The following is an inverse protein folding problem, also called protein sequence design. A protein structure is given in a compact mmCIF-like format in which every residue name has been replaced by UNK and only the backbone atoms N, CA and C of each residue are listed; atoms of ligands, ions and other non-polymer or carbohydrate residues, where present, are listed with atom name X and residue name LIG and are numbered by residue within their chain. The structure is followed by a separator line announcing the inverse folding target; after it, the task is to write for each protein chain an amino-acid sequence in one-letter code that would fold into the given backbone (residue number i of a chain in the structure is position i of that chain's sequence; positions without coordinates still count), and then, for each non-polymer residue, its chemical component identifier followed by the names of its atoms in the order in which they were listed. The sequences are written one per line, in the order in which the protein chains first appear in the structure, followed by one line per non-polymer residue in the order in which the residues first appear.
data_IF_138862177714
#
_entry.id   IF_138862177714
#
_cell.length_a   1.000
_cell.length_b   1.000
_cell.length_c   1.000
_cell.angle_alpha   90.00
_cell.angle_beta   90.00
_cell.angle_gamma   90.00
#
_symmetry.space_group_name_H-M   'P 1'
#
loop_
_entity.id
_entity.type
_entity.pdbx_description
1 polymer ?
#
# COMPACT_ATOMS: atom_id res chain seq x y z
N UNK A 1 -26.89 11.70 -25.47
CA UNK A 1 -25.79 12.29 -25.27
C UNK A 1 -25.41 11.54 -24.43
N UNK A 2 -25.09 12.29 -22.96
CA UNK A 2 -24.26 12.05 -21.84
C UNK A 2 -23.77 10.63 -21.81
N UNK A 3 -24.66 9.61 -22.19
CA UNK A 3 -24.28 8.11 -21.75
C UNK A 3 -23.42 7.63 -22.82
N UNK A 4 -23.49 7.48 -24.26
CA UNK A 4 -22.55 7.55 -25.62
C UNK A 4 -21.07 7.86 -25.57
N UNK A 5 -21.41 9.78 -24.59
CA UNK A 5 -19.81 10.40 -24.40
C UNK A 5 -18.99 9.71 -23.36
N UNK A 6 -19.84 8.82 -22.64
CA UNK A 6 -19.33 8.37 -21.16
C UNK A 6 -18.80 6.79 -21.77
N UNK A 7 -19.38 6.25 -22.84
CA UNK A 7 -19.01 4.99 -22.74
C UNK A 7 -17.31 5.76 -23.82
N UNK A 8 -17.64 6.30 -24.62
CA UNK A 8 -16.23 6.28 -25.74
C UNK A 8 -15.25 6.71 -24.62
N UNK A 9 -15.70 7.77 -23.80
CA UNK A 9 -14.54 8.40 -23.15
C UNK A 9 -13.47 7.13 -22.33
N UNK A 10 -14.49 6.02 -21.74
CA UNK A 10 -14.14 4.44 -21.22
C UNK A 10 -13.45 4.04 -22.25
N UNK A 11 -13.98 3.71 -23.02
CA UNK A 11 -13.72 3.08 -24.17
C UNK A 11 -11.79 3.76 -24.30
N UNK A 12 -11.76 5.34 -25.12
CA UNK A 12 -10.22 5.81 -25.13
C UNK A 12 -9.25 5.33 -23.77
N UNK A 13 -9.39 5.70 -22.63
CA UNK A 13 -8.97 5.24 -21.43
C UNK A 13 -8.43 3.63 -21.29
N UNK A 14 -9.56 2.92 -21.57
CA UNK A 14 -9.20 1.56 -22.19
C UNK A 14 -7.98 1.09 -23.00
N UNK A 15 -8.22 1.70 -23.98
CA UNK A 15 -7.30 1.66 -25.33
C UNK A 15 -5.84 2.67 -24.97
N UNK A 16 -5.78 3.58 -24.07
CA UNK A 16 -4.67 3.66 -23.57
C UNK A 16 -3.85 3.25 -22.35
N UNK A 17 -4.93 2.64 -21.82
CA UNK A 17 -4.31 1.21 -20.99
C UNK A 17 -3.01 0.52 -21.82
N UNK A 18 -4.17 0.16 -22.64
CA UNK A 18 -3.24 -1.10 -23.92
C UNK A 18 -2.40 -0.42 -24.23
N UNK A 19 -1.98 0.55 -24.93
CA UNK A 19 -1.24 1.10 -24.98
C UNK A 19 -0.24 1.29 -24.54
N UNK A 20 0.24 1.77 -23.16
CA UNK A 20 0.78 1.53 -21.94
C UNK A 20 1.50 0.24 -22.28
N UNK A 21 0.42 -0.67 -21.68
CA UNK A 21 1.42 -2.35 -21.95
C UNK A 21 2.11 -2.48 -23.02
N UNK A 22 2.05 -2.35 -24.11
CA UNK A 22 2.35 -2.67 -25.13
C UNK A 22 3.83 -1.54 -25.01
N UNK A 23 3.93 -1.03 -24.57
CA UNK A 23 5.68 0.23 -24.50
C UNK A 23 5.21 1.68 -25.10
N UNK A 24 4.08 1.83 -25.68
CA UNK A 24 3.84 3.00 -26.37
C UNK A 24 2.77 3.95 -25.48
N UNK A 25 3.90 4.57 -24.79
CA UNK A 25 3.57 5.60 -23.70
C UNK A 25 3.19 6.73 -23.80
N UNK A 26 3.83 7.33 -25.51
CA UNK A 26 3.21 8.68 -26.07
C UNK A 26 1.82 8.67 -26.04
N UNK A 27 1.46 7.37 -26.90
CA UNK A 27 -0.02 7.34 -27.57
C UNK A 27 -0.82 6.78 -26.50
N UNK A 28 -0.61 6.12 -25.44
CA UNK A 28 -1.16 6.16 -24.23
C UNK A 28 -1.90 7.37 -23.84
N UNK A 29 -1.13 8.33 -23.50
CA UNK A 29 -1.14 9.54 -22.93
C UNK A 29 -2.13 10.48 -24.14
N UNK A 30 -1.66 10.26 -25.36
CA UNK A 30 -2.84 11.40 -26.38
C UNK A 30 -4.48 10.53 -26.10
N UNK A 31 -4.14 9.62 -26.11
CA UNK A 31 -5.69 8.69 -26.08
C UNK A 31 -6.59 9.08 -24.65
N UNK A 32 -5.79 9.02 -23.38
CA UNK A 32 -6.32 9.56 -22.17
C UNK A 32 -6.77 10.56 -21.87
N UNK A 33 -6.03 11.36 -22.90
CA UNK A 33 -5.88 12.90 -22.57
C UNK A 33 -7.55 13.79 -23.22
N UNK A 34 -7.36 12.60 -24.67
CA UNK A 34 -9.02 12.78 -24.93
C UNK A 34 -9.96 12.25 -24.16
N UNK A 35 -10.11 11.56 -23.12
CA UNK A 35 -10.86 10.72 -22.55
C UNK A 35 -11.07 11.91 -21.03
N UNK A 36 -9.98 12.41 -20.78
CA UNK A 36 -10.26 13.25 -19.70
C UNK A 36 -10.88 14.49 -19.98
N UNK A 37 -10.49 15.32 -21.43
CA UNK A 37 -11.42 16.42 -22.16
C UNK A 37 -13.03 16.13 -22.00
N UNK A 38 -13.87 14.57 -21.84
CA UNK A 38 -14.72 14.11 -22.54
C UNK A 38 -15.74 13.95 -20.79
N UNK A 39 -14.29 13.47 -19.20
CA UNK A 39 -15.15 13.76 -18.63
C UNK A 39 -13.96 13.86 -17.27
N UNK A 40 -13.72 15.33 -17.05
CA UNK A 40 -12.19 15.15 -16.50
C UNK A 40 -12.43 15.14 -14.88
N UNK A 41 -13.20 14.27 -14.75
CA UNK A 41 -13.48 14.11 -13.14
C UNK A 41 -13.64 12.97 -12.91
N UNK A 42 -13.43 11.49 -14.03
CA UNK A 42 -13.55 9.91 -14.24
C UNK A 42 -12.21 9.76 -13.51
N UNK A 43 -12.67 8.74 -12.59
CA UNK A 43 -11.52 8.40 -11.58
C UNK A 43 -10.85 7.76 -12.35
N UNK A 44 -11.09 6.33 -13.23
CA UNK A 44 -10.43 5.48 -13.59
C UNK A 44 -9.68 6.22 -14.73
N UNK A 45 -9.86 7.25 -14.99
CA UNK A 45 -9.21 7.97 -16.63
C UNK A 45 -8.45 8.95 -15.91
N UNK A 46 -8.26 9.73 -14.42
CA UNK A 46 -7.26 10.18 -13.72
C UNK A 46 -5.76 9.41 -13.31
N UNK A 47 -6.65 8.13 -13.09
CA UNK A 47 -5.64 6.82 -12.39
C UNK A 47 -4.45 7.07 -13.66
N UNK A 48 -5.33 6.12 -14.86
CA UNK A 48 -4.58 6.05 -16.31
C UNK A 48 -4.01 7.24 -16.72
N UNK A 49 -3.88 8.22 -16.31
CA UNK A 49 -3.58 9.61 -16.57
C UNK A 49 -2.13 9.90 -15.78
N UNK A 50 -2.47 9.29 -14.18
CA UNK A 50 -1.43 9.83 -13.80
C UNK A 50 -0.49 8.06 -13.61
N UNK A 51 -0.43 7.72 -14.24
CA UNK A 51 0.22 6.47 -14.77
C UNK A 51 0.95 6.68 -16.24
N UNK A 52 0.19 7.06 -16.80
CA UNK A 52 0.70 7.70 -18.12
C UNK A 52 1.88 8.40 -18.03
N UNK A 53 1.70 9.29 -17.15
CA UNK A 53 3.25 10.46 -17.01
C UNK A 53 4.00 10.12 -16.07
N UNK A 54 3.95 9.04 -15.29
CA UNK A 54 4.77 7.91 -14.86
C UNK A 54 5.75 7.29 -15.60
N UNK A 55 5.36 6.88 -16.12
CA UNK A 55 5.71 6.21 -16.98
C UNK A 55 6.52 6.53 -18.44
N UNK A 56 6.27 8.17 -18.54
CA UNK A 56 7.03 9.30 -19.48
C UNK A 56 7.69 10.14 -18.23
N UNK A 57 8.09 9.52 -17.10
CA UNK A 57 8.82 10.17 -16.01
C UNK A 57 8.23 11.51 -15.84
N UNK A 58 7.29 11.97 -16.07
CA UNK A 58 6.79 13.66 -16.05
C UNK A 58 5.86 13.74 -14.80
N UNK A 59 7.36 12.73 -12.96
CA UNK A 59 6.35 12.98 -11.78
C UNK A 59 5.63 13.51 -11.43
N UNK A 60 5.68 14.98 -11.98
CA UNK A 60 5.45 16.82 -11.55
C UNK A 60 4.04 16.38 -11.44
N UNK A 61 3.07 16.51 -13.41
CA UNK A 61 1.92 16.17 -13.99
C UNK A 61 1.79 15.04 -13.47
N UNK A 62 1.97 13.74 -13.05
CA UNK A 62 1.31 12.80 -12.37
C UNK A 62 1.05 12.94 -10.70
N UNK A 63 1.96 13.76 -9.72
CA UNK A 63 1.41 13.94 -8.80
C UNK A 63 0.15 14.98 -9.07
N UNK A 64 -0.12 16.08 -9.60
CA UNK A 64 -0.81 17.33 -9.55
C UNK A 64 -2.28 16.21 -10.00
N UNK A 65 -2.38 15.00 -10.97
CA UNK A 65 -3.00 14.10 -11.13
C UNK A 65 -4.07 13.26 -10.66
N UNK A 66 -2.76 12.94 -9.73
CA UNK A 66 -3.58 11.76 -8.41
C UNK A 66 -4.16 12.22 -7.29
N UNK A 67 -3.01 13.73 -7.30
CA UNK A 67 -4.01 14.74 -6.12
C UNK A 67 -5.47 14.95 -7.07
N UNK A 68 -5.96 15.08 -7.82
CA UNK A 68 -7.43 15.26 -8.12
C UNK A 68 -8.14 13.59 -7.75
N UNK A 69 -7.28 12.64 -8.78
CA UNK A 69 -7.97 11.15 -8.07
C UNK A 69 -8.17 11.29 -6.66
N UNK A 70 -7.40 11.45 -5.94
CA UNK A 70 -7.36 11.31 -4.00
C UNK A 70 -8.65 12.27 -3.78
N UNK A 71 -8.42 13.44 -4.17
CA UNK A 71 -10.19 14.32 -3.69
C UNK A 71 -11.50 13.28 -3.81
N UNK A 72 -11.19 12.98 -5.30
CA UNK A 72 -12.25 12.53 -5.69
C UNK A 72 -12.91 10.99 -4.91
N UNK A 73 -11.95 9.85 -4.79
CA UNK A 73 -12.01 8.83 -4.10
C UNK A 73 -10.49 8.32 -3.71
N UNK A 74 -10.44 8.98 -2.35
CA UNK A 74 -9.31 8.46 -1.31
C UNK A 74 -9.00 7.13 -1.43
N UNK A 75 -10.45 6.53 -1.00
CA UNK A 75 -10.21 4.70 -0.61
C UNK A 75 -9.85 3.76 -1.77
N UNK A 76 -9.12 4.38 -3.31
CA UNK A 76 -8.59 3.71 -4.10
C UNK A 76 -6.87 3.90 -3.50
N UNK A 77 -6.71 2.29 -3.60
CA UNK A 77 -5.50 2.10 -3.32
C UNK A 77 -4.19 3.19 -4.49
N UNK A 78 -4.33 2.64 -5.95
CA UNK A 78 -3.90 3.72 -6.68
C UNK A 78 -3.88 5.36 -6.33
N UNK A 79 -4.68 5.86 -6.16
CA UNK A 79 -4.71 7.05 -5.55
C UNK A 79 -4.06 7.64 -4.49
N UNK A 80 -3.43 6.96 -3.36
CA UNK A 80 -2.88 7.70 -2.29
C UNK A 80 -1.13 6.79 -2.58
N UNK A 81 -1.30 5.48 -3.15
CA UNK A 81 -0.06 5.00 -2.97
C UNK A 81 1.02 5.93 -4.19
N UNK A 82 0.07 5.87 -5.33
CA UNK A 82 1.18 6.14 -6.67
C UNK A 82 1.49 7.71 -6.57
N UNK A 83 0.22 8.73 -5.56
CA UNK A 83 0.64 10.07 -5.04
C UNK A 83 1.98 10.32 -4.69
N UNK A 84 2.06 10.17 -3.50
CA UNK A 84 2.71 10.05 -2.99
C UNK A 84 4.28 8.88 -3.20
N UNK A 85 4.47 8.32 -3.68
CA UNK A 85 5.27 7.92 -4.71
C UNK A 85 5.77 9.16 -6.09
N UNK A 86 4.91 9.56 -6.21
CA UNK A 86 5.32 11.05 -7.46
C UNK A 86 6.19 11.50 -6.92
N UNK A 87 5.20 12.36 -5.35
CA UNK A 87 5.84 13.06 -5.06
C UNK A 87 7.02 12.71 -4.83
N UNK A 88 7.08 11.77 -4.03
CA UNK A 88 8.96 11.97 -3.07
C UNK A 88 9.93 11.57 -4.49
N UNK A 89 9.77 11.44 -6.00
CA UNK A 89 9.93 11.61 -6.94
C UNK A 89 9.71 12.47 -7.77
N UNK A 90 9.46 13.47 -7.26
CA UNK A 90 9.54 15.18 -7.77
C UNK A 90 10.16 15.96 -7.29
N UNK A 91 11.68 16.37 -7.84
CA UNK A 91 12.75 16.95 -7.71
C UNK A 91 12.35 18.43 -7.03
N UNK A 92 11.27 19.06 -7.92
CA UNK A 92 10.63 20.33 -7.32
C UNK A 92 10.07 20.68 -5.92
N UNK A 93 9.67 19.51 -5.22
CA UNK A 93 9.32 19.45 -4.17
C UNK A 93 10.15 19.49 -2.99
N UNK A 94 9.68 20.39 -2.03
CA UNK A 94 10.95 20.59 -0.79
C UNK A 94 10.61 19.39 0.29
N UNK A 95 11.44 19.00 1.04
CA UNK A 95 11.30 18.20 2.27
C UNK A 95 9.86 18.39 3.01
N UNK A 96 9.88 19.74 2.85
CA UNK A 96 8.49 20.46 4.16
C UNK A 96 6.84 20.13 3.18
N UNK A 97 6.97 20.33 2.40
CA UNK A 97 5.96 19.72 1.27
C UNK A 97 5.54 18.44 1.05
N UNK A 98 6.56 17.80 1.06
CA UNK A 98 6.74 16.13 1.24
C UNK A 98 5.73 15.82 2.50
N UNK A 99 6.64 16.65 3.27
CA UNK A 99 5.98 16.33 4.47
C UNK A 99 4.49 16.62 4.93
N UNK A 100 4.19 17.49 4.34
CA UNK A 100 2.97 17.87 4.27
C UNK A 100 1.92 17.68 3.91
N UNK A 101 2.36 16.85 2.46
CA UNK A 101 1.44 15.94 1.42
C UNK A 101 1.18 14.25 2.33
N UNK A 102 2.05 13.89 2.90
CA UNK A 102 1.86 13.22 4.21
C UNK A 102 1.17 12.61 5.13
N UNK A 103 0.99 14.26 5.54
CA UNK A 103 -0.26 14.85 6.24
C UNK A 103 -1.85 14.72 6.21
N UNK A 104 -1.72 15.35 4.80
CA UNK A 104 -2.46 15.42 4.19
C UNK A 104 -3.63 13.74 4.16
N UNK A 105 -2.53 13.14 3.67
CA UNK A 105 -3.08 11.73 3.02
C UNK A 105 -3.21 11.19 4.20
N UNK A 106 -2.34 11.39 5.42
CA UNK A 106 -2.86 10.94 6.11
C UNK A 106 -4.02 10.75 7.62
N UNK A 107 -3.93 12.10 7.20
CA UNK A 107 -5.46 12.89 7.37
C UNK A 107 -6.43 11.87 7.73
N UNK A 108 -6.56 11.48 6.19
CA UNK A 108 -7.88 10.40 5.52
C UNK A 108 -8.06 8.88 6.57
N UNK A 109 -6.94 8.58 6.93
CA UNK A 109 -6.76 7.44 7.23
C UNK A 109 -6.68 7.48 8.55
N UNK A 110 -6.61 8.55 9.16
CA UNK A 110 -6.41 8.30 10.53
C UNK A 110 -7.29 8.15 11.70
N UNK A 111 -7.59 7.63 12.56
CA UNK A 111 -8.11 7.03 13.60
C UNK A 111 -8.08 7.46 15.05
N UNK A 112 -8.86 8.68 15.22
CA UNK A 112 -7.68 9.33 16.23
C UNK A 112 -8.24 8.81 17.49
N UNK A 113 -9.66 8.63 17.53
CA UNK A 113 -9.97 7.86 18.46
C UNK A 113 -9.56 6.19 19.27
N UNK A 114 -8.52 5.56 18.18
CA UNK A 114 -7.86 4.49 18.39
C UNK A 114 -6.51 5.28 19.05
N UNK A 115 -6.00 6.18 19.10
CA UNK A 115 -4.99 6.62 19.09
C UNK A 115 -4.20 6.40 20.70
N UNK A 116 -5.55 6.37 21.26
CA UNK A 116 -5.82 6.16 23.07
C UNK A 116 -5.77 4.45 23.35
N UNK A 117 -6.19 3.62 22.53
CA UNK A 117 -6.78 2.38 22.33
C UNK A 117 -5.83 1.60 23.22
N UNK A 118 -6.28 0.68 24.40
CA UNK A 118 -5.09 -0.17 25.63
C UNK A 118 -5.70 -1.27 25.57
N UNK A 119 -4.66 -2.01 25.82
CA UNK A 119 -4.59 -3.67 25.94
C UNK A 119 -4.45 -4.09 27.52
N UNK A 120 -5.29 -4.04 27.84
CA UNK A 120 -5.61 -4.55 29.44
C UNK A 120 -5.13 -5.72 29.75
N UNK A 121 -5.87 -6.61 29.08
CA UNK A 121 -5.61 -8.19 29.01
C UNK A 121 -4.31 -8.73 28.74
N UNK A 122 -3.65 -8.15 27.49
CA UNK A 122 -2.13 -8.28 27.23
C UNK A 122 -1.25 -8.90 28.62
N UNK A 123 -0.83 -10.55 29.04
CA UNK A 123 0.21 -10.41 29.81
C UNK A 123 1.67 -9.75 29.52
N UNK A 124 1.80 -8.56 30.26
CA UNK A 124 3.14 -7.91 30.12
C UNK A 124 4.38 -8.38 30.85
N UNK A 125 4.24 -10.03 31.37
CA UNK A 125 5.23 -10.77 31.40
C UNK A 125 6.14 -10.75 30.91
N UNK A 126 8.00 -11.06 30.95
CA UNK A 126 9.16 -10.48 30.44
C UNK A 126 9.29 -12.25 29.93
N UNK A 127 8.60 -13.31 30.61
CA UNK A 127 8.90 -14.83 30.82
C UNK A 127 8.43 -15.53 30.09
N UNK A 128 7.60 -15.25 28.74
CA UNK A 128 6.82 -15.47 27.83
C UNK A 128 7.22 -15.06 26.59
N UNK A 129 7.50 -15.75 25.42
CA UNK A 129 7.41 -15.55 24.14
C UNK A 129 6.90 -14.12 23.58
N UNK A 130 7.78 -13.71 23.06
CA UNK A 130 6.49 -12.23 22.51
C UNK A 130 6.29 -12.25 21.17
N UNK A 131 5.18 -11.99 20.94
CA UNK A 131 4.43 -12.17 19.64
C UNK A 131 5.03 -11.21 18.53
N UNK A 132 5.50 -11.76 17.54
CA UNK A 132 6.21 -10.44 16.78
C UNK A 132 5.15 -10.50 15.28
N UNK A 133 4.18 -10.09 14.98
CA UNK A 133 3.32 -9.98 13.60
C UNK A 133 3.94 -9.50 12.83
N UNK A 134 4.41 -9.58 11.06
CA UNK A 134 4.71 -9.04 10.12
C UNK A 134 3.48 -8.52 8.96
N UNK A 135 3.71 -7.94 8.74
CA UNK A 135 2.56 -7.02 7.49
C UNK A 135 3.21 -7.02 6.45
N UNK A 136 3.18 -7.48 5.27
CA UNK A 136 3.55 -7.62 3.82
C UNK A 136 2.88 -8.27 2.61
N UNK A 137 2.54 -7.33 1.38
CA UNK A 137 2.51 -7.70 0.48
C UNK A 137 3.86 -8.85 -0.05
N UNK A 138 5.10 -8.42 0.16
CA UNK A 138 6.20 -8.77 -0.65
C UNK A 138 7.08 -10.28 -0.03
N UNK A 139 5.94 -11.07 0.89
CA UNK A 139 6.46 -12.20 1.15
C UNK A 139 6.94 -13.36 -0.09
N UNK A 140 6.97 -12.98 -1.33
CA UNK A 140 7.35 -13.52 -2.46
C UNK A 140 8.83 -13.37 -3.01
N UNK A 141 9.32 -13.78 -3.95
CA UNK A 141 10.36 -12.88 -5.02
C UNK A 141 10.12 -11.81 -4.72
N UNK A 142 10.52 -10.65 -4.11
CA UNK A 142 10.89 -9.16 -3.80
C UNK A 142 12.03 -8.46 -3.33
N UNK A 143 12.52 -7.76 -3.32
CA UNK A 143 13.66 -7.16 -2.83
C UNK A 143 13.43 -7.05 -1.30
N UNK A 144 12.42 -6.47 -0.74
CA UNK A 144 12.04 -6.41 1.01
C UNK A 144 12.27 -7.78 1.36
N UNK A 145 11.64 -8.70 0.84
CA UNK A 145 11.47 -9.73 1.19
C UNK A 145 12.70 -10.70 1.44
N UNK A 146 13.77 -10.24 -0.12
CA UNK A 146 15.58 -10.54 0.15
C UNK A 146 15.97 -10.56 1.78
N UNK A 147 15.96 -8.93 1.32
CA UNK A 147 15.97 -8.22 2.93
C UNK A 147 15.90 -8.93 4.43
N UNK A 148 14.53 -9.16 5.06
CA UNK A 148 13.89 -9.58 5.98
C UNK A 148 13.63 -11.40 6.12
N UNK A 149 13.79 -11.93 4.51
CA UNK A 149 14.47 -13.04 4.97
C UNK A 149 15.13 -13.99 6.05
N UNK A 150 16.29 -13.46 5.66
CA UNK A 150 17.33 -13.95 7.07
C UNK A 150 17.24 -13.52 8.46
N UNK A 151 16.89 -12.62 8.49
CA UNK A 151 16.05 -11.96 9.98
C UNK A 151 14.96 -12.95 9.95
N UNK A 152 13.69 -13.53 9.55
CA UNK A 152 12.82 -14.39 9.48
C UNK A 152 13.19 -15.85 10.10
N UNK A 153 14.15 -16.42 9.13
CA UNK A 153 14.30 -17.51 9.14
C UNK A 153 15.30 -17.88 10.53
N UNK A 154 16.04 -16.70 11.02
CA UNK A 154 16.94 -17.10 12.02
C UNK A 154 16.52 -16.37 13.60
N UNK A 155 15.34 -15.97 13.64
CA UNK A 155 14.29 -15.64 14.28
C UNK A 155 14.56 -16.56 15.86
N UNK A 156 14.63 -16.06 16.88
CA UNK A 156 14.74 -16.93 18.06
C UNK A 156 13.40 -17.51 18.82
N UNK A 157 13.26 -18.76 17.88
CA UNK A 157 11.77 -19.02 18.36
C UNK A 157 11.74 -19.70 19.92
N UNK A 158 12.49 -19.62 20.38
CA UNK A 158 12.26 -19.61 22.12
C UNK A 158 11.88 -18.03 22.55
N UNK A 159 12.49 -17.07 22.42
CA UNK A 159 12.24 -15.97 22.68
C UNK A 159 10.79 -15.07 21.97
N UNK A 160 10.39 -15.76 20.96
CA UNK A 160 9.72 -14.88 20.16
C UNK A 160 8.63 -16.28 19.14
N UNK A 161 7.58 -15.20 19.18
CA UNK A 161 6.65 -16.10 18.38
C UNK A 161 6.21 -15.38 17.07
N UNK A 162 6.35 -16.07 15.76
CA UNK A 162 6.25 -14.90 14.67
C UNK A 162 5.74 -15.78 13.47
N UNK A 163 4.66 -14.84 13.21
CA UNK A 163 3.49 -14.00 12.71
C UNK A 163 3.71 -13.53 11.48
N UNK A 164 3.02 -13.95 10.34
CA UNK A 164 3.34 -13.25 8.98
C UNK A 164 1.88 -13.30 8.03
N UNK A 165 1.31 -12.24 8.53
CA UNK A 165 0.46 -11.27 7.36
C UNK A 165 0.54 -11.34 6.28
N UNK A 166 0.12 -12.07 5.46
CA UNK A 166 0.48 -11.85 3.49
C UNK A 166 -0.57 -11.83 3.19
N UNK A 167 -0.18 -10.43 2.26
CA UNK A 167 -0.90 -9.79 1.42
C UNK A 167 -0.04 -10.09 -0.19
N UNK A 168 -0.07 -11.74 -0.35
CA UNK A 168 0.56 -12.77 -1.59
C UNK A 168 -0.46 -13.04 -2.75
N UNK A 169 -0.93 -12.64 -4.08
CA UNK A 169 -1.85 -12.91 -4.42
C UNK A 169 -0.87 -13.97 -5.42
N UNK A 170 0.12 -14.54 -5.59
CA UNK A 170 0.87 -15.32 -6.59
C UNK A 170 1.90 -15.59 -5.56
N UNK A 171 2.04 -16.93 -5.55
CA UNK A 171 2.75 -17.47 -4.51
C UNK A 171 4.14 -17.79 -5.05
N UNK A 172 5.23 -17.78 -4.54
CA UNK A 172 6.54 -18.70 -5.44
C UNK A 172 7.52 -19.36 -4.48
N UNK A 173 8.67 -19.95 -4.92
CA UNK A 173 9.77 -20.66 -4.07
C UNK A 173 9.78 -19.90 -2.56
N UNK A 174 10.10 -18.45 -2.56
CA UNK A 174 10.73 -17.55 -1.45
C UNK A 174 9.41 -17.40 -0.81
N UNK A 175 7.85 -17.76 -0.97
CA UNK A 175 6.90 -17.62 -0.19
C UNK A 175 6.74 -19.16 0.76
N UNK A 176 6.89 -20.09 -0.31
CA UNK A 176 7.17 -20.97 0.75
C UNK A 176 8.24 -21.37 2.28
N UNK A 177 9.45 -20.77 1.62
CA UNK A 177 10.36 -20.51 2.70
C UNK A 177 10.03 -20.21 3.50
N UNK A 178 9.24 -18.60 3.54
CA UNK A 178 8.53 -18.03 4.66
C UNK A 178 7.53 -18.88 5.65
N UNK A 179 6.89 -19.02 4.73
CA UNK A 179 5.75 -20.07 5.09
C UNK A 179 6.76 -21.21 6.44
N UNK A 180 7.80 -21.45 5.85
CA UNK A 180 7.98 -23.11 6.65
C UNK A 180 8.88 -22.36 7.46
N UNK A 181 9.69 -20.84 7.59
CA UNK A 181 10.32 -20.43 8.76
C UNK A 181 9.36 -19.46 9.73
N UNK A 182 8.00 -19.47 9.80
CA UNK A 182 7.15 -18.68 10.91
C UNK A 182 6.69 -19.27 11.98
N UNK A 183 6.45 -19.15 12.50
CA UNK A 183 5.27 -20.06 13.56
C UNK A 183 3.83 -19.94 13.14
N UNK A 184 3.35 -18.73 12.32
CA UNK A 184 2.85 -19.05 11.92
C UNK A 184 2.03 -18.15 10.89
N UNK A 185 1.45 -18.42 9.48
CA UNK A 185 1.38 -17.98 8.32
C UNK A 185 -0.19 -17.58 8.28
N UNK A 186 -0.83 -16.30 8.17
CA UNK A 186 -1.87 -15.63 7.97
C UNK A 186 -2.13 -14.98 6.76
N UNK A 187 -2.95 -15.74 5.93
CA UNK A 187 -3.51 -14.88 4.61
C UNK A 187 -3.96 -13.45 4.91
N UNK A 188 -4.07 -12.62 4.14
CA UNK A 188 -5.29 -11.69 4.44
C UNK A 188 -5.46 -11.02 3.04
N UNK A 189 -4.86 -11.42 1.81
CA UNK A 189 -5.19 -11.68 0.55
C UNK A 189 -7.04 -12.01 0.33
N UNK A 190 -7.63 -10.93 -0.05
CA UNK A 190 -8.81 -10.90 -0.16
C UNK A 190 -9.64 -10.37 1.26
N UNK A 191 -9.12 -9.98 2.28
CA UNK A 191 -9.56 -9.16 3.39
C UNK A 191 -9.29 -7.92 3.40
N UNK A 192 -10.51 -6.93 4.06
CA UNK A 192 -10.24 -6.01 4.46
C UNK A 192 -9.77 -5.94 5.36
N UNK A 193 -9.18 -4.45 5.62
CA UNK A 193 -8.42 -3.59 6.56
C UNK A 193 -8.76 -3.80 7.79
N UNK A 194 -9.93 -3.74 8.24
CA UNK A 194 -10.54 -4.04 9.62
C UNK A 194 -10.61 -5.55 9.66
N UNK A 195 -10.89 -6.53 8.99
CA UNK A 195 -11.06 -7.75 9.39
C UNK A 195 -9.45 -8.53 9.25
N UNK A 196 -8.35 -8.02 8.82
CA UNK A 196 -6.91 -7.60 9.09
C UNK A 196 -6.36 -7.68 10.22
N UNK A 197 -6.92 -6.48 10.70
CA UNK A 197 -6.71 -5.82 12.12
C UNK A 197 -7.12 -6.89 13.02
N UNK A 198 -8.52 -7.14 12.88
CA UNK A 198 -9.12 -8.16 14.04
C UNK A 198 -8.08 -9.29 14.25
N UNK A 199 -8.31 -9.86 12.99
CA UNK A 199 -7.12 -11.13 13.01
C UNK A 199 -5.92 -11.09 13.78
N UNK A 200 -5.32 -9.86 13.35
CA UNK A 200 -4.27 -9.52 14.21
C UNK A 200 -4.05 -9.33 15.67
N UNK A 201 -5.36 -8.71 16.29
CA UNK A 201 -5.80 -8.63 17.47
C UNK A 201 -6.24 -9.40 18.24
N UNK A 202 -6.77 -10.63 17.79
CA UNK A 202 -7.22 -12.02 17.97
C UNK A 202 -5.98 -12.69 18.33
N UNK A 203 -4.95 -12.67 16.81
CA UNK A 203 -3.74 -13.52 17.54
C UNK A 203 -2.78 -12.70 18.62
N UNK A 204 -3.50 -11.78 18.88
CA UNK A 204 -2.87 -11.53 20.50
C UNK A 204 -1.37 -10.74 20.04
N UNK A 205 -1.05 -10.36 18.97
CA UNK A 205 0.30 -9.61 18.41
C UNK A 205 1.03 -8.41 19.63
N UNK A 206 2.36 -8.72 20.13
CA UNK A 206 2.67 -7.45 21.01
C UNK A 206 3.67 -6.13 19.55
N UNK A 207 3.83 -7.04 19.33
CA UNK A 207 4.74 -5.66 18.56
C UNK A 207 4.29 -6.05 16.73
N UNK A 208 3.41 -5.03 16.34
CA UNK A 208 3.49 -5.43 14.48
C UNK A 208 4.17 -4.57 13.33
N UNK A 209 4.94 -4.66 12.86
CA UNK A 209 6.23 -4.37 12.21
C UNK A 209 5.36 -4.48 10.41
N UNK A 210 5.58 -3.29 10.01
CA UNK A 210 4.70 -3.01 8.73
C UNK A 210 5.71 -3.00 7.65
N UNK A 211 5.85 -3.99 6.84
CA UNK A 211 7.08 -3.40 5.93
C UNK A 211 6.67 -2.62 4.78
N UNK A 212 7.53 -2.05 4.37
CA UNK A 212 7.71 -1.26 2.81
C UNK A 212 6.50 -0.53 2.75
N UNK A 213 5.52 0.09 3.59
CA UNK A 213 4.95 0.98 3.97
C UNK A 213 3.58 0.91 2.71
N UNK A 214 3.56 2.53 1.58
CA UNK A 214 3.01 2.58 0.85
C UNK A 214 3.11 1.73 -0.57
N UNK A 215 3.80 1.07 -0.79
CA UNK A 215 4.75 0.48 -1.99
C UNK A 215 3.79 -0.62 -1.83
N UNK A 216 3.57 -1.37 -3.41
CA UNK A 216 3.09 -2.64 -3.39
C UNK A 216 1.48 -2.62 -3.08
N UNK A 217 1.08 -3.61 -2.47
CA UNK A 217 0.15 -3.63 -1.55
C UNK A 217 0.65 -4.35 -0.03
N UNK A 218 0.83 -3.18 0.70
CA UNK A 218 1.79 -3.85 1.85
C UNK A 218 0.21 -3.02 2.81
N UNK A 219 -0.44 -2.29 2.80
CA UNK A 219 -1.53 -1.69 3.52
C UNK A 219 -1.03 -1.24 4.57
N UNK A 220 -0.55 -0.30 4.90
CA UNK A 220 -0.03 0.57 6.73
C UNK A 220 -1.16 1.03 6.90
N UNK A 221 -2.18 1.38 6.31
CA UNK A 221 -3.53 1.72 6.79
C UNK A 221 -4.32 0.61 8.01
N UNK A 222 -3.81 -0.69 7.61
CA UNK A 222 -4.16 -1.73 9.07
C UNK A 222 -3.15 -1.47 10.18
N UNK A 223 -2.76 -0.57 10.46
CA UNK A 223 -2.11 -0.18 11.59
C UNK A 223 -2.77 0.64 12.25
N UNK A 224 -3.67 1.71 11.30
CA UNK A 224 -4.45 2.76 12.03
C UNK A 224 -5.46 2.64 12.88
N UNK A 225 -5.86 0.90 12.84
CA UNK A 225 -6.94 0.35 13.91
C UNK A 225 -6.31 0.15 14.85
N UNK A 226 -4.82 0.18 15.32
CA UNK A 226 -3.92 -0.30 16.18
C UNK A 226 -4.64 -1.51 16.85
N UNK A 227 -4.25 -2.59 16.11
CA UNK A 227 -4.37 -4.24 16.43
C UNK A 227 -3.25 -4.27 17.46
N UNK A 228 -1.91 -3.59 17.35
CA UNK A 228 -1.44 -4.21 18.21
C UNK A 228 -0.83 -3.12 19.30
N UNK A 229 0.12 -3.01 20.89
CA UNK A 229 -0.05 -2.01 21.17
C UNK A 229 1.17 -1.19 20.66
N UNK A 230 2.13 -2.04 20.25
CA UNK A 230 3.64 -1.59 19.62
C UNK A 230 3.47 -1.92 18.18
N UNK A 231 3.33 -0.60 17.23
CA UNK A 231 3.42 -0.62 15.36
C UNK A 231 4.54 0.10 15.28
N UNK A 232 5.69 -0.92 14.18
CA UNK A 232 7.03 -0.38 13.67
C UNK A 232 6.95 -0.73 12.31
N UNK A 233 6.98 0.89 11.51
CA UNK A 233 7.44 0.62 10.32
C UNK A 233 8.93 0.65 10.03
N UNK A 234 8.85 -0.16 8.99
CA UNK A 234 10.47 -1.29 8.71
C UNK A 234 10.40 -1.14 7.27
N UNK A 235 11.69 -0.69 6.48
CA UNK A 235 11.94 -0.71 5.23
C UNK A 235 10.72 0.17 4.65
N UNK A 236 10.71 0.94 5.08
CA UNK A 236 9.80 2.41 4.56
C UNK A 236 10.41 3.02 4.40
N UNK A 237 10.83 3.53 2.23
CA UNK A 237 11.75 4.06 2.20
C UNK A 237 11.48 5.02 1.83
N UNK A 238 9.62 5.28 1.52
CA UNK A 238 8.83 6.54 0.98
C UNK A 238 8.18 6.77 1.93
N UNK A 239 7.46 6.24 3.21
CA UNK A 239 6.31 6.91 3.79
C UNK A 239 6.59 6.78 5.22
#
# INVERSE_FOLDING_TARGET
AMEKDQNYANALTAKGVALRKHGNFSSSLDNILKSENIDPNNLSTLVSLGTSYQSLGDNEKATEVYWRAFKINPDVSATHKCLLYTALNNPKLTSQELYDHHLEVRGRFNKPELSKKNFPERDRSTTRRLRVGYISSDFRKHVVALNVFPVIKNHNHDAFEIFLYSHVDFPDELTESFKNSADHWRSIFLKSDQEAADMIEEDGIDVLVVLAGRFDENRPTIAANRPAPIQVSFHDCAT
#
